data_IF_253109646865
#
_entry.id   IF_253109646865
#
_cell.length_a   1.000
_cell.length_b   1.000
_cell.length_c   1.000
_cell.angle_alpha   90.00
_cell.angle_beta   90.00
_cell.angle_gamma   90.00
#
_symmetry.space_group_name_H-M   'P 1'
#
loop_
_entity.id
_entity.type
_entity.pdbx_description
1 polymer ?
#
# COMPACT_ATOMS: atom_id res chain seq x y z
N UNK A 1 12.04 26.72 6.75
CA UNK A 1 11.30 27.53 5.91
C UNK A 1 10.07 26.59 6.91
N UNK A 2 9.01 26.51 7.83
CA UNK A 2 8.33 25.26 8.33
C UNK A 2 7.34 25.34 7.01
N UNK A 3 6.94 23.77 6.53
CA UNK A 3 6.45 22.69 5.43
C UNK A 3 5.01 22.77 6.00
N UNK A 4 3.73 23.56 5.52
CA UNK A 4 2.54 23.61 5.62
C UNK A 4 1.97 21.96 6.07
N UNK A 5 1.16 21.42 6.74
CA UNK A 5 1.04 19.70 7.35
C UNK A 5 0.38 19.19 6.09
N UNK A 6 0.31 19.96 5.07
CA UNK A 6 -0.65 19.42 3.72
C UNK A 6 0.47 18.80 2.96
N UNK A 7 1.34 19.11 2.98
CA UNK A 7 2.35 18.76 1.65
C UNK A 7 3.44 17.77 2.43
N UNK A 8 3.26 17.33 3.65
CA UNK A 8 3.46 16.06 3.53
C UNK A 8 3.68 14.28 3.61
N UNK A 9 1.91 14.42 2.92
CA UNK A 9 1.47 13.07 2.49
C UNK A 9 2.35 11.99 0.94
N UNK A 10 2.75 13.26 1.06
CA UNK A 10 3.44 13.36 -1.00
C UNK A 10 4.91 11.99 -0.77
N UNK A 11 5.40 12.21 0.30
CA UNK A 11 7.07 11.82 0.55
C UNK A 11 6.99 10.26 0.82
N UNK A 12 7.76 9.56 0.34
CA UNK A 12 8.33 8.35 0.13
C UNK A 12 9.31 8.46 1.21
N UNK A 13 9.64 9.57 1.92
CA UNK A 13 11.18 9.21 3.02
C UNK A 13 11.26 10.51 3.36
N UNK A 14 11.21 10.84 5.17
CA UNK A 14 11.37 12.07 5.43
C UNK A 14 12.77 12.17 6.10
N UNK A 15 13.76 13.19 5.85
CA UNK A 15 15.21 13.06 6.74
C UNK A 15 15.07 13.96 7.56
N UNK A 16 14.73 14.02 8.98
CA UNK A 16 14.73 14.96 10.25
C UNK A 16 15.71 15.15 10.58
N UNK A 17 16.38 16.54 10.66
CA UNK A 17 17.06 17.26 11.79
C UNK A 17 16.78 17.13 13.12
N UNK A 18 17.36 16.61 13.93
CA UNK A 18 16.69 17.04 15.50
C UNK A 18 16.90 18.05 15.74
N UNK A 19 18.42 18.96 15.65
CA UNK A 19 18.74 20.16 16.13
C UNK A 19 18.45 21.32 14.81
N UNK A 20 17.11 21.75 14.49
CA UNK A 20 16.67 22.37 13.73
C UNK A 20 16.69 23.85 14.27
N UNK A 21 16.79 25.22 14.03
CA UNK A 21 16.66 26.02 14.54
C UNK A 21 15.28 26.58 14.92
N UNK A 22 14.45 26.77 16.13
CA UNK A 22 13.56 27.49 16.09
C UNK A 22 12.33 26.52 16.67
N UNK A 23 12.58 24.48 15.90
CA UNK A 23 11.95 24.22 16.17
C UNK A 23 12.22 22.90 16.71
N UNK A 24 12.07 21.70 17.34
CA UNK A 24 12.35 20.79 18.16
C UNK A 24 11.93 19.49 17.26
N UNK A 25 13.08 18.97 16.70
CA UNK A 25 13.18 17.84 15.54
C UNK A 25 12.17 16.67 16.39
N UNK A 26 12.05 16.68 17.48
CA UNK A 26 11.67 14.80 17.97
C UNK A 26 9.96 15.42 18.16
N UNK A 27 9.89 16.66 18.83
CA UNK A 27 8.29 17.10 18.79
C UNK A 27 7.62 17.34 17.70
N UNK A 28 8.25 17.94 16.55
CA UNK A 28 7.69 17.99 15.23
C UNK A 28 7.21 16.68 14.47
N UNK A 29 8.70 15.51 14.71
CA UNK A 29 8.56 13.84 14.77
C UNK A 29 6.99 13.47 14.81
N UNK A 30 6.51 13.31 16.55
CA UNK A 30 5.65 13.29 17.50
C UNK A 30 4.80 13.64 16.70
N UNK A 31 4.34 15.25 15.91
CA UNK A 31 3.40 15.80 15.94
C UNK A 31 3.06 14.84 14.39
N UNK A 32 3.72 14.92 13.51
CA UNK A 32 3.38 14.45 12.00
C UNK A 32 3.34 12.79 12.37
N UNK A 33 3.92 12.69 12.77
CA UNK A 33 3.64 10.84 12.90
C UNK A 33 2.59 10.08 12.41
N UNK A 34 1.66 10.60 12.97
CA UNK A 34 0.16 10.44 12.74
C UNK A 34 -0.65 10.54 11.06
N UNK A 35 0.07 11.70 10.63
CA UNK A 35 -0.34 12.32 9.32
C UNK A 35 0.60 11.49 8.22
N UNK A 36 1.46 10.87 8.37
CA UNK A 36 2.66 10.14 7.26
C UNK A 36 2.59 8.64 8.02
N UNK A 37 3.04 7.84 6.32
CA UNK A 37 3.18 6.66 6.45
C UNK A 37 4.45 6.29 6.17
N UNK A 38 5.27 7.28 5.61
CA UNK A 38 6.77 7.50 5.10
C UNK A 38 7.22 7.05 6.78
N UNK A 39 8.57 6.45 6.29
CA UNK A 39 9.59 6.42 7.18
C UNK A 39 10.58 7.74 7.16
N UNK A 40 10.45 7.67 8.81
CA UNK A 40 10.86 8.88 9.22
C UNK A 40 12.68 8.58 9.64
N UNK A 41 13.55 9.56 9.30
CA UNK A 41 14.60 9.09 9.74
C UNK A 41 15.36 10.65 10.28
N UNK A 42 15.80 10.51 11.46
CA UNK A 42 16.60 11.43 12.23
C UNK A 42 18.27 11.57 11.80
N UNK A 43 18.41 12.73 11.84
CA UNK A 43 20.00 12.73 10.93
C UNK A 43 20.30 14.07 12.20
N UNK A 44 21.29 14.00 12.90
CA UNK A 44 21.75 14.67 14.17
C UNK A 44 22.95 14.85 14.91
N UNK A 45 23.72 15.38 15.35
CA UNK A 45 24.94 15.71 16.48
C UNK A 45 24.74 14.63 17.30
N UNK A 46 23.73 14.47 18.01
CA UNK A 46 23.50 13.79 18.92
C UNK A 46 23.59 12.43 19.24
N UNK A 47 24.47 12.10 19.89
CA UNK A 47 25.22 10.22 19.86
C UNK A 47 24.81 9.57 20.74
N UNK A 48 24.36 10.08 22.12
CA UNK A 48 24.38 9.37 23.33
C UNK A 48 23.35 8.28 23.08
N UNK A 49 23.52 7.49 23.64
CA UNK A 49 22.49 5.94 23.74
C UNK A 49 20.81 6.27 24.09
N UNK A 50 20.63 7.27 25.00
CA UNK A 50 19.35 8.08 25.60
C UNK A 50 18.59 8.20 24.33
N UNK A 51 19.96 9.61 23.47
CA UNK A 51 19.08 10.06 22.49
C UNK A 51 18.66 9.60 21.58
N UNK A 52 19.06 8.25 20.90
CA UNK A 52 18.82 7.40 20.30
C UNK A 52 17.38 6.75 20.68
N UNK A 53 17.23 5.92 21.53
CA UNK A 53 15.93 5.73 22.25
C UNK A 53 14.71 6.55 22.74
N UNK A 54 15.35 7.59 22.93
CA UNK A 54 14.25 8.71 23.00
C UNK A 54 13.87 9.49 21.48
N UNK A 55 14.44 9.57 20.18
CA UNK A 55 14.34 9.48 18.73
C UNK A 55 13.62 8.73 18.68
N UNK A 56 13.91 7.13 18.72
CA UNK A 56 12.76 6.20 17.97
C UNK A 56 11.39 6.08 18.36
N UNK A 57 11.43 6.33 20.47
CA UNK A 57 10.01 6.33 20.58
C UNK A 57 9.11 7.62 20.33
N UNK A 58 9.40 8.70 19.70
CA UNK A 58 8.94 9.46 19.04
C UNK A 58 8.01 9.57 17.95
N UNK A 59 8.75 8.06 17.14
CA UNK A 59 7.88 7.37 16.26
C UNK A 59 8.99 7.52 14.96
N UNK A 60 10.01 7.87 15.10
CA UNK A 60 11.20 7.72 14.18
C UNK A 60 11.16 6.36 13.36
N UNK A 61 12.03 6.28 12.02
CA UNK A 61 12.16 4.38 11.98
C UNK A 61 13.79 4.64 12.34
N UNK A 62 14.56 5.19 11.84
CA UNK A 62 15.90 5.40 12.12
C UNK A 62 16.69 6.57 12.15
N UNK A 63 18.00 6.22 12.61
CA UNK A 63 19.16 7.38 13.50
C UNK A 63 20.05 7.69 12.63
N UNK A 64 20.51 8.65 12.30
CA UNK A 64 21.95 8.70 11.81
C UNK A 64 22.41 10.19 12.81
N UNK A 65 23.94 9.56 13.25
CA UNK A 65 24.59 10.76 13.65
C UNK A 65 25.30 11.28 12.96
N UNK A 66 25.75 12.40 12.85
CA UNK A 66 26.92 13.38 12.47
C UNK A 66 27.93 13.40 12.99
N UNK A 67 29.22 12.84 12.25
CA UNK A 67 29.49 13.24 10.88
C UNK A 67 28.95 11.67 10.61
N UNK A 68 28.63 11.66 9.15
CA UNK A 68 27.95 10.51 8.45
C UNK A 68 28.27 10.64 6.68
N UNK A 69 28.70 9.17 6.45
CA UNK A 69 29.54 9.32 5.50
C UNK A 69 28.10 9.46 3.90
N UNK A 70 28.28 9.98 2.89
CA UNK A 70 26.91 9.90 2.24
C UNK A 70 26.54 8.68 1.60
N UNK A 71 27.34 7.09 1.31
CA UNK A 71 27.35 6.33 1.00
C UNK A 71 26.16 5.53 2.52
N UNK A 72 26.92 5.92 3.66
CA UNK A 72 25.96 5.14 4.97
C UNK A 72 24.78 5.89 4.71
N UNK A 73 24.45 7.18 3.96
CA UNK A 73 22.86 7.69 4.25
C UNK A 73 22.09 7.26 2.93
N UNK A 74 23.01 6.93 1.81
CA UNK A 74 22.43 6.65 0.83
C UNK A 74 21.95 4.86 1.09
N UNK A 75 22.67 4.09 1.77
CA UNK A 75 22.32 2.43 1.91
C UNK A 75 21.13 2.84 2.67
N UNK A 76 21.23 3.38 4.23
CA UNK A 76 20.06 3.79 5.17
C UNK A 76 18.43 3.31 4.08
N UNK A 77 18.65 5.14 2.84
CA UNK A 77 17.57 5.33 2.65
C UNK A 77 16.87 4.12 1.69
N UNK A 78 17.95 3.64 0.64
CA UNK A 78 17.60 2.49 0.17
C UNK A 78 16.64 1.30 0.24
N UNK A 79 17.20 1.15 1.88
CA UNK A 79 16.71 0.24 2.76
C UNK A 79 15.36 0.03 2.97
N UNK A 80 15.23 1.67 3.65
CA UNK A 80 13.92 2.02 4.14
C UNK A 80 13.11 2.23 3.14
N UNK A 81 13.36 2.65 1.17
CA UNK A 81 12.15 2.98 0.85
C UNK A 81 12.29 1.42 -0.35
N UNK A 82 13.30 0.42 -0.35
CA UNK A 82 12.96 -1.12 -0.41
C UNK A 82 11.93 -2.11 0.36
N UNK A 83 11.72 -1.43 1.94
CA UNK A 83 11.10 -2.07 2.56
C UNK A 83 9.29 -1.45 2.39
N UNK A 84 9.65 -0.36 1.92
CA UNK A 84 8.05 0.65 2.03
C UNK A 84 7.68 -0.13 0.40
N UNK A 85 8.57 -0.54 -0.49
CA UNK A 85 7.72 -0.65 -1.61
C UNK A 85 7.57 -2.51 -1.36
N UNK A 86 8.22 -3.46 -0.25
CA UNK A 86 8.09 -4.45 -0.37
C UNK A 86 6.44 -4.70 0.29
N UNK A 87 6.27 -3.46 1.10
CA UNK A 87 5.19 -3.45 2.21
C UNK A 87 3.87 -3.26 0.93
N UNK A 88 4.02 -2.09 -0.15
CA UNK A 88 3.19 -2.04 -0.78
C UNK A 88 2.48 -2.96 -2.10
N UNK A 89 3.95 -3.46 -2.38
CA UNK A 89 3.55 -4.79 -3.07
C UNK A 89 2.81 -5.97 -2.87
N UNK A 90 2.94 -6.01 -0.96
CA UNK A 90 2.11 -6.59 -0.45
C UNK A 90 0.50 -6.87 -0.55
N UNK A 91 0.29 -4.84 -0.18
CA UNK A 91 -1.10 -4.55 0.01
C UNK A 91 -1.27 -4.03 -1.24
N UNK A 92 -2.45 -3.41 -2.05
CA UNK A 92 -3.37 -2.98 -2.76
C UNK A 92 -4.22 -2.34 -2.52
N UNK A 93 -4.19 -1.02 -2.20
CA UNK A 93 -5.30 -0.12 -1.92
C UNK A 93 -6.17 0.25 -3.12
N UNK A 94 -7.41 0.64 -3.38
CA UNK A 94 -7.95 1.22 -4.06
C UNK A 94 -9.27 1.46 -3.96
N UNK A 95 -9.45 3.11 -3.38
CA UNK A 95 -10.53 3.47 -2.09
C UNK A 95 -10.60 2.96 -0.88
N UNK A 96 -11.92 2.42 -0.56
CA UNK A 96 -12.41 1.53 0.38
C UNK A 96 -11.61 0.10 0.41
N UNK A 97 -11.34 -0.48 -0.53
CA UNK A 97 -10.55 -1.53 -1.12
C UNK A 97 -9.21 -2.03 -0.72
N UNK A 98 -8.65 -2.76 -0.13
CA UNK A 98 -7.54 -3.13 0.60
C UNK A 98 -7.07 -4.91 0.07
N UNK A 99 -6.90 -4.98 -0.80
CA UNK A 99 -6.11 -6.18 -1.02
C UNK A 99 -4.98 -6.17 -0.31
N UNK A 100 -4.92 -7.64 0.37
CA UNK A 100 -3.47 -8.40 1.02
C UNK A 100 -3.31 -9.73 0.34
N UNK A 101 -1.79 -9.52 -1.00
CA UNK A 101 -1.67 -9.98 -1.89
C UNK A 101 -0.82 -11.25 -1.21
N UNK A 102 -0.24 -11.01 -0.20
CA UNK A 102 -0.12 -12.05 0.10
C UNK A 102 -0.55 -13.14 1.04
N UNK A 103 -1.47 -12.76 1.97
CA UNK A 103 -2.67 -13.74 2.16
C UNK A 103 -4.08 -14.09 1.75
N UNK A 104 -3.94 -13.35 0.06
CA UNK A 104 -5.21 -13.45 -1.00
C UNK A 104 -6.38 -13.06 -0.35
N UNK A 105 -6.59 -11.86 0.47
CA UNK A 105 -7.32 -11.64 0.90
C UNK A 105 -7.85 -10.23 0.69
N UNK A 106 -8.94 -10.06 0.68
CA UNK A 106 -10.10 -8.48 0.34
C UNK A 106 -10.51 -8.34 1.60
N UNK A 107 -9.89 -6.86 1.67
CA UNK A 107 -10.82 -6.25 3.18
C UNK A 107 -11.48 -4.93 2.36
N UNK A 108 -12.44 -4.62 2.45
CA UNK A 108 -13.75 -3.07 2.83
C UNK A 108 -14.09 -2.84 4.09
N UNK A 109 -13.33 -1.22 4.30
CA UNK A 109 -13.64 -0.23 5.54
C UNK A 109 -12.87 -1.73 7.09
N UNK A 110 -11.80 -2.25 6.67
CA UNK A 110 -10.94 -3.10 7.48
C UNK A 110 -12.33 -4.49 8.00
N UNK A 111 -13.31 -4.47 6.88
CA UNK A 111 -14.07 -5.76 6.94
C UNK A 111 -13.13 -7.05 6.01
N UNK A 112 -13.16 -8.28 6.01
CA UNK A 112 -12.92 -9.53 5.44
C UNK A 112 -13.93 -9.40 5.12
N UNK A 113 -13.35 -9.62 3.60
CA UNK A 113 -14.72 -9.87 2.29
C UNK A 113 -14.28 -11.52 1.85
N UNK A 114 -15.47 -12.46 2.43
CA UNK A 114 -15.08 -13.95 2.22
C UNK A 114 -15.19 -14.51 0.96
N UNK A 115 -14.13 -14.48 0.53
CA UNK A 115 -13.80 -14.74 -1.11
C UNK A 115 -13.65 -16.31 -1.54
N UNK A 116 -13.75 -17.21 -2.35
CA UNK A 116 -13.08 -18.15 -2.70
C UNK A 116 -11.38 -17.45 -3.74
N UNK A 117 -10.65 -18.57 -3.83
CA UNK A 117 -9.26 -17.84 -4.16
C UNK A 117 -9.55 -17.41 -5.91
N UNK A 118 -10.54 -18.29 -6.61
CA UNK A 118 -11.13 -17.76 -7.82
C UNK A 118 -11.73 -16.46 -7.56
N UNK A 119 -12.21 -16.01 -7.04
CA UNK A 119 -13.19 -14.81 -7.16
C UNK A 119 -11.99 -13.93 -6.07
N UNK A 120 -11.43 -13.96 -5.24
CA UNK A 120 -10.52 -13.11 -5.42
C UNK A 120 -9.64 -12.91 -6.15
N UNK A 121 -8.96 -13.48 -6.84
CA UNK A 121 -7.91 -13.50 -8.44
C UNK A 121 -8.54 -12.98 -9.21
N UNK A 122 -10.10 -12.67 -9.82
CA UNK A 122 -10.91 -12.16 -10.18
C UNK A 122 -10.53 -10.84 -10.23
N UNK A 123 -11.52 -10.64 -8.67
CA UNK A 123 -10.97 -8.96 -7.60
C UNK A 123 -9.90 -8.55 -8.41
N UNK A 124 -8.80 -9.04 -7.81
CA UNK A 124 -7.30 -8.66 -7.51
C UNK A 124 -7.07 -8.05 -9.20
N UNK A 125 -7.34 -9.37 -10.24
CA UNK A 125 -6.35 -8.88 -11.73
C UNK A 125 -7.46 -7.66 -12.14
N UNK A 126 -8.54 -7.68 -11.64
CA UNK A 126 -9.86 -6.40 -12.36
C UNK A 126 -8.79 -4.94 -11.45
N UNK A 127 -9.33 -5.01 -10.53
CA UNK A 127 -8.48 -4.13 -9.67
C UNK A 127 -6.95 -3.62 -9.82
N UNK A 128 -6.03 -4.32 -10.22
CA UNK A 128 -4.59 -3.87 -10.78
C UNK A 128 -4.54 -3.16 -11.88
N UNK A 129 -5.94 -4.04 -12.89
CA UNK A 129 -5.87 -3.10 -14.20
C UNK A 129 -7.43 -1.93 -14.07
N UNK A 130 -7.52 -1.53 -13.26
CA UNK A 130 -8.58 -0.49 -13.06
C UNK A 130 -8.76 0.43 -14.58
N UNK A 131 -10.13 0.31 -15.04
CA UNK A 131 -10.73 1.13 -15.93
C UNK A 131 -10.27 0.02 -16.92
N UNK A 132 -10.08 -0.81 -17.01
CA UNK A 132 -9.83 -1.66 -18.22
C UNK A 132 -10.66 -2.49 -18.39
N UNK A 133 -11.21 -3.27 -19.56
CA UNK A 133 -12.45 -4.52 -19.86
C UNK A 133 -11.26 -5.26 -20.63
N UNK A 134 -11.69 -6.51 -19.78
CA UNK A 134 -11.31 -7.95 -20.18
C UNK A 134 -12.38 -8.26 -20.37
N UNK A 135 -12.38 -9.11 -21.38
CA UNK A 135 -13.10 -10.85 -22.11
C UNK A 135 -13.26 -11.61 -20.92
N UNK A 136 -14.14 -13.02 -21.20
CA UNK A 136 -14.21 -13.70 -20.04
C UNK A 136 -12.92 -14.85 -20.29
N UNK A 137 -12.63 -14.77 -21.24
CA UNK A 137 -11.44 -15.85 -21.58
C UNK A 137 -10.06 -15.08 -21.49
N UNK A 138 -9.77 -13.77 -21.50
CA UNK A 138 -8.80 -13.05 -20.88
C UNK A 138 -8.86 -12.93 -19.21
N UNK A 139 -9.84 -13.23 -18.59
CA UNK A 139 -10.12 -13.16 -17.48
C UNK A 139 -9.59 -14.85 -17.21
N UNK A 140 -10.24 -15.66 -17.66
CA UNK A 140 -10.08 -16.90 -17.23
C UNK A 140 -8.80 -17.34 -17.53
N UNK A 141 -7.47 -17.06 -18.08
CA UNK A 141 -6.79 -17.62 -19.04
C UNK A 141 -5.32 -16.80 -17.82
N UNK A 142 -5.51 -15.77 -17.16
CA UNK A 142 -5.20 -15.10 -16.29
C UNK A 142 -4.57 -16.03 -14.80
N UNK A 143 -6.37 -16.74 -14.35
CA UNK A 143 -6.15 -16.97 -13.20
C UNK A 143 -6.07 -18.68 -12.98
N UNK A 144 -6.16 -19.20 -14.89
CA UNK A 144 -5.77 -20.72 -14.64
C UNK A 144 -4.59 -21.42 -15.58
N UNK A 145 -4.19 -20.28 -16.47
CA UNK A 145 -3.19 -20.56 -17.62
C UNK A 145 -3.94 -20.89 -19.24
N UNK A 146 -2.87 -20.70 -20.02
CA UNK A 146 -3.24 -21.39 -21.19
C UNK A 146 -3.36 -22.97 -21.05
N UNK A 147 -3.14 -23.67 -21.11
CA UNK A 147 -3.45 -24.81 -21.20
C UNK A 147 -4.75 -26.03 -19.58
N UNK A 148 -5.19 -24.99 -18.89
CA UNK A 148 -6.18 -25.40 -18.59
C UNK A 148 -7.42 -25.74 -19.23
N UNK A 149 -8.40 -26.75 -19.12
CA UNK A 149 -9.24 -27.27 -20.23
C UNK A 149 -10.87 -26.65 -19.65
N UNK A 150 -10.82 -26.48 -18.70
CA UNK A 150 -12.15 -25.66 -18.24
C UNK A 150 -13.01 -24.58 -19.40
N UNK A 151 -13.98 -24.29 -18.26
CA UNK A 151 -14.41 -23.10 -19.36
C UNK A 151 -14.74 -21.89 -18.99
N UNK A 152 -14.06 -21.32 -20.03
CA UNK A 152 -13.98 -19.33 -19.74
C UNK A 152 -15.82 -18.93 -19.38
N UNK A 153 -16.58 -19.78 -19.81
CA UNK A 153 -17.98 -19.24 -19.00
C UNK A 153 -18.53 -19.31 -17.34
N UNK A 154 -17.54 -19.92 -17.20
CA UNK A 154 -17.31 -20.26 -15.16
C UNK A 154 -17.05 -18.89 -14.44
N UNK A 155 -16.12 -18.06 -15.36
CA UNK A 155 -16.26 -16.26 -14.93
C UNK A 155 -17.58 -15.40 -14.60
N UNK A 156 -18.42 -16.19 -15.84
CA UNK A 156 -19.84 -15.19 -15.23
C UNK A 156 -20.51 -15.53 -13.95
N UNK A 157 -20.37 -16.86 -14.00
CA UNK A 157 -20.67 -17.37 -12.54
C UNK A 157 -19.50 -16.70 -11.06
N UNK A 158 -18.51 -16.95 -11.11
CA UNK A 158 -17.83 -16.51 -10.15
C UNK A 158 -18.01 -14.69 -10.31
N UNK A 159 -18.12 -13.70 -10.97
CA UNK A 159 -18.47 -12.45 -10.81
C UNK A 159 -19.83 -12.35 -10.29
N UNK A 160 -21.17 -13.11 -10.77
CA UNK A 160 -22.48 -13.03 -10.01
C UNK A 160 -22.39 -13.39 -8.47
N UNK A 161 -21.07 -14.20 -8.28
CA UNK A 161 -21.23 -14.95 -6.68
C UNK A 161 -20.31 -13.60 -5.79
N UNK A 162 -19.37 -13.28 -6.58
CA UNK A 162 -18.46 -11.76 -6.28
C UNK A 162 -19.15 -10.38 -5.91
N UNK A 163 -20.02 -10.55 -7.29
CA UNK A 163 -21.57 -9.18 -6.81
C UNK A 163 -22.38 -9.53 -5.23
N UNK A 164 -22.42 -11.01 -5.60
CA UNK A 164 -23.42 -10.81 -3.74
C UNK A 164 -23.06 -10.54 -3.07
N UNK A 165 -21.82 -10.68 -2.56
CA UNK A 165 -21.15 -10.91 -1.36
C UNK A 165 -20.67 -8.86 -1.74
N UNK A 166 -20.47 -8.59 -2.86
CA UNK A 166 -19.82 -7.30 -2.73
C UNK A 166 -21.10 -6.20 -2.51
N UNK A 167 -22.57 -6.76 -2.63
CA UNK A 167 -23.95 -6.09 -2.70
C UNK A 167 -23.79 -5.96 -0.76
N UNK A 168 -23.87 -7.11 -0.36
CA UNK A 168 -23.95 -7.02 1.06
C UNK A 168 -23.56 -6.06 2.01
N UNK A 169 -22.31 -5.81 1.62
CA UNK A 169 -21.56 -4.40 2.39
C UNK A 169 -21.39 -2.72 1.22
N UNK A 170 -22.55 -2.84 0.74
CA UNK A 170 -22.90 -1.83 -0.40
C UNK A 170 -21.92 -1.76 -1.66
N UNK A 171 -21.19 -2.49 -1.67
CA UNK A 171 -20.26 -2.08 -3.19
C UNK A 171 -20.95 -2.49 -4.19
N UNK A 172 -20.11 -2.32 -5.28
CA UNK A 172 -20.23 -2.49 -6.51
C UNK A 172 -19.31 -1.80 -7.89
N UNK A 173 -17.96 -2.41 -7.61
CA UNK A 173 -16.55 -1.87 -8.05
C UNK A 173 -16.73 -2.76 -9.49
N UNK A 174 -17.39 -4.01 -9.66
CA UNK A 174 -17.40 -4.28 -11.13
C UNK A 174 -18.18 -4.05 -12.14
N UNK A 175 -18.36 -3.39 -13.17
CA UNK A 175 -18.60 -2.73 -14.37
C UNK A 175 -19.09 -4.28 -15.30
N UNK A 176 -20.15 -4.28 -16.22
CA UNK A 176 -20.46 -5.29 -17.62
C UNK A 176 -20.66 -4.53 -18.67
N UNK A 177 -19.16 -4.58 -19.34
CA UNK A 177 -19.17 -4.09 -20.83
C UNK A 177 -20.01 -4.76 -21.88
N UNK A 178 -21.56 -4.72 -22.65
CA UNK A 178 -22.05 -5.68 -23.24
C UNK A 178 -21.69 -5.83 -24.46
N UNK A 179 -21.35 -7.10 -24.29
CA UNK A 179 -20.45 -7.95 -25.48
C UNK A 179 -19.29 -7.83 -25.36
N UNK A 180 -18.66 -7.42 -24.54
CA UNK A 180 -16.97 -7.18 -24.44
C UNK A 180 -16.75 -7.67 -23.19
N UNK A 181 -16.64 -8.04 -21.84
CA UNK A 181 -16.74 -8.45 -20.69
C UNK A 181 -16.58 -7.85 -19.45
N UNK A 182 -15.84 -7.49 -18.67
CA UNK A 182 -15.46 -6.96 -17.15
C UNK A 182 -14.81 -6.41 -17.17
N UNK A 183 -14.92 -4.76 -16.00
CA UNK A 183 -14.13 -3.88 -15.68
C UNK A 183 -14.33 -3.53 -14.25
N UNK A 184 -13.09 -3.05 -13.65
CA UNK A 184 -13.35 -2.31 -12.00
C UNK A 184 -12.95 -0.77 -12.47
N UNK A 185 -13.95 -0.48 -12.03
CA UNK A 185 -14.02 1.54 -12.02
C UNK A 185 -13.81 2.23 -10.76
#
# INVERSE_FOLDING_TARGET
EVMKEKDLIHYDLILLDIMMPDVDGLQFCHEIRNQVDCPILFITAKTQEADIVQGLSYGADDYICKPFGVKELQARVAAHLRREHRERHHKLSLGEFQFDLSAQELYIENQLLDLTKSEYGICQFLAENKGQVFSKEQIYTHLYGYEDKGSPAAVAEHIKNIRAKLKEVGQNPIETVWGIGYKWH
#
